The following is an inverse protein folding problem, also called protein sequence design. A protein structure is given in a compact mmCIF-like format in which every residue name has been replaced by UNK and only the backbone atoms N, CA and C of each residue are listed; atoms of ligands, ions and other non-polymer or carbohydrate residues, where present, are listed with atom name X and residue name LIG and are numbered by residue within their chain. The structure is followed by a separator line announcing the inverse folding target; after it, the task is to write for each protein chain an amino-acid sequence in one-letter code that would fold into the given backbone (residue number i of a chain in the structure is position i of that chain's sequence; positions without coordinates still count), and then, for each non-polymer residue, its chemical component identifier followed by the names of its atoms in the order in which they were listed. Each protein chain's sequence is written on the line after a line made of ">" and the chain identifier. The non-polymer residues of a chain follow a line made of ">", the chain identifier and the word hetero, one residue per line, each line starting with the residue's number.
data_IF_863769039209
#
_entry.id   IF_863769039209
#
_cell.length_a   1.000
_cell.length_b   1.000
_cell.length_c   1.000
_cell.angle_alpha   90.00
_cell.angle_beta   90.00
_cell.angle_gamma   90.00
#
_symmetry.space_group_name_H-M   'P 1'
#
loop_
_entity.id
_entity.type
_entity.pdbx_description
1 polymer ?
#
# COMPACT_ATOMS: atom_id res chain seq x y z
N UNK A 1 -13.29 15.47 -4.74
CA UNK A 1 -14.00 14.59 -4.98
C UNK A 1 -13.68 13.42 -4.15
N UNK A 2 -14.72 12.87 -3.18
CA UNK A 2 -14.91 11.26 -2.77
C UNK A 2 -14.76 10.79 -3.36
N UNK A 3 -13.87 9.30 -3.43
CA UNK A 3 -13.54 8.07 -3.93
C UNK A 3 -14.84 7.55 -3.11
N UNK A 4 -15.66 6.17 -3.19
CA UNK A 4 -16.08 5.55 -2.87
C UNK A 4 -15.54 4.06 -2.92
N UNK A 5 -14.56 4.21 -4.34
CA UNK A 5 -13.54 2.74 -4.70
C UNK A 5 -12.36 2.69 -3.85
N UNK A 6 -12.82 1.79 -2.78
CA UNK A 6 -11.83 1.37 -1.96
C UNK A 6 -11.45 0.03 -2.80
N UNK A 7 -11.76 -0.47 -3.60
CA UNK A 7 -10.89 -1.38 -4.11
C UNK A 7 -9.23 -1.46 -5.29
N UNK A 8 -9.43 -0.12 -5.55
CA UNK A 8 -8.17 0.81 -6.25
C UNK A 8 -7.14 0.74 -4.45
N UNK A 9 -6.44 -0.21 -4.80
CA UNK A 9 -5.56 -0.43 -3.42
C UNK A 9 -4.40 0.98 -3.51
N UNK A 10 -4.26 1.69 -5.21
CA UNK A 10 -3.52 2.71 -5.10
C UNK A 10 -4.09 4.06 -4.06
N UNK A 11 -5.48 3.94 -4.48
CA UNK A 11 -6.46 5.39 -3.74
C UNK A 11 -6.36 4.48 -2.64
N UNK A 12 -6.06 3.32 -1.95
CA UNK A 12 -6.82 2.81 -0.58
C UNK A 12 -5.16 3.18 0.41
N UNK A 13 -5.01 4.09 0.60
CA UNK A 13 -3.78 4.93 1.30
C UNK A 13 -3.97 6.38 2.00
N UNK A 14 -3.79 6.78 2.61
CA UNK A 14 -3.88 8.39 3.17
C UNK A 14 -3.36 8.92 2.35
N UNK A 15 -3.96 10.36 1.86
CA UNK A 15 -3.44 11.08 0.34
C UNK A 15 -2.11 11.69 1.16
N UNK A 16 -1.28 12.04 1.75
CA UNK A 16 -0.20 12.63 1.82
C UNK A 16 1.07 11.58 1.47
N UNK A 17 0.72 10.04 1.83
CA UNK A 17 1.61 9.01 1.23
C UNK A 17 1.47 9.45 -0.50
N UNK A 18 0.93 9.91 -1.29
CA UNK A 18 0.92 9.70 -2.42
C UNK A 18 2.48 10.69 -2.98
N UNK A 19 2.91 11.23 -2.37
CA UNK A 19 3.66 12.43 -2.22
C UNK A 19 5.10 11.64 -1.47
N UNK A 20 4.98 10.80 -0.83
CA UNK A 20 6.07 10.49 -0.37
C UNK A 20 7.72 9.75 -1.03
N UNK A 21 6.98 9.04 -2.44
CA UNK A 21 8.18 8.53 -2.78
C UNK A 21 9.93 10.07 -3.40
N UNK A 22 9.12 11.24 -3.28
CA UNK A 22 10.00 12.03 -3.59
C UNK A 22 11.05 12.44 -2.44
N UNK A 23 10.66 12.46 -1.14
CA UNK A 23 10.82 12.54 -0.29
C UNK A 23 11.68 11.54 0.93
N UNK A 24 11.90 10.63 0.44
CA UNK A 24 12.67 9.51 0.59
C UNK A 24 14.13 10.28 0.20
N UNK A 25 15.19 10.20 1.12
CA UNK A 25 16.77 10.19 1.15
C UNK A 25 17.46 9.90 -0.73
N UNK A 26 17.85 10.16 -1.99
CA UNK A 26 18.73 10.10 -2.59
C UNK A 26 19.27 8.47 -2.42
N UNK A 27 18.55 7.61 -3.70
CA UNK A 27 19.74 6.32 -3.76
C UNK A 27 18.97 5.34 -2.27
N UNK A 28 17.80 5.74 -1.96
CA UNK A 28 17.00 4.80 -0.83
C UNK A 28 16.78 3.30 -2.04
N UNK A 29 17.08 2.24 -1.62
CA UNK A 29 16.93 1.21 -2.28
C UNK A 29 15.78 0.41 -1.46
N UNK A 30 15.75 0.15 -0.17
CA UNK A 30 14.96 -0.41 0.80
C UNK A 30 14.37 0.16 1.90
N UNK A 31 12.98 -0.26 1.61
CA UNK A 31 12.28 0.73 3.55
C UNK A 31 11.28 -0.39 4.44
N UNK A 32 12.33 -0.51 5.44
CA UNK A 32 11.74 -1.58 6.49
C UNK A 32 10.74 -0.78 7.21
N UNK A 33 9.85 -1.32 7.97
CA UNK A 33 8.51 -1.25 8.73
C UNK A 33 7.97 -1.90 9.45
N UNK A 34 7.39 -1.84 10.60
CA UNK A 34 7.00 -2.91 11.66
C UNK A 34 5.70 -2.03 12.16
N UNK A 35 4.80 -3.24 12.67
CA UNK A 35 3.63 -2.39 13.64
C UNK A 35 3.55 -3.16 14.60
N UNK A 36 3.17 -2.74 15.54
CA UNK A 36 3.12 -3.10 16.75
C UNK A 36 1.87 -2.35 17.82
N UNK A 37 1.24 -3.44 18.69
CA UNK A 37 0.06 -2.64 19.45
C UNK A 37 0.98 -2.00 20.95
N UNK A 38 1.33 -0.68 20.48
CA UNK A 38 2.22 0.10 21.42
C UNK A 38 1.41 -0.32 23.01
N UNK A 39 2.23 0.01 23.93
CA UNK A 39 1.90 -0.18 25.79
C UNK A 39 0.00 0.21 25.75
N UNK A 40 -0.43 -1.06 26.23
CA UNK A 40 -1.32 -1.28 27.15
C UNK A 40 -1.45 -2.53 27.78
N UNK A 41 -2.61 -2.09 29.19
CA UNK A 41 -2.52 -2.43 30.20
C UNK A 41 -3.65 -4.39 29.77
N UNK A 42 -3.61 -5.03 28.49
CA UNK A 42 -4.60 -5.83 27.85
C UNK A 42 -2.69 -6.73 27.37
N UNK A 43 -3.51 -7.72 27.18
CA UNK A 43 -3.16 -9.00 26.61
C UNK A 43 -3.31 -8.89 24.61
N UNK A 44 -2.79 -8.76 23.66
CA UNK A 44 -3.15 -8.90 22.43
C UNK A 44 -2.58 -9.90 21.35
N UNK A 45 -4.27 -10.53 20.54
CA UNK A 45 -3.82 -11.47 19.87
C UNK A 45 -3.91 -10.95 18.50
N UNK A 46 -2.65 -11.31 18.07
CA UNK A 46 -2.34 -10.85 16.78
C UNK A 46 -3.61 -12.14 15.65
N UNK A 47 -3.85 -11.18 14.95
CA UNK A 47 -4.91 -11.82 14.28
C UNK A 47 -5.33 -10.63 12.98
N UNK A 48 -5.65 -11.37 11.68
CA UNK A 48 -6.55 -10.41 9.88
C UNK A 48 -5.10 -10.31 9.32
N UNK A 49 -3.90 -10.43 9.27
CA UNK A 49 -3.25 -10.11 8.49
C UNK A 49 -3.58 -10.81 7.28
N UNK A 50 -3.27 -12.42 7.26
CA UNK A 50 -3.91 -13.35 6.29
C UNK A 50 -5.06 -13.43 5.22
N UNK A 51 -6.17 -12.59 5.85
CA UNK A 51 -7.97 -12.09 5.64
C UNK A 51 -7.05 -10.68 4.70
N UNK A 52 -6.54 -9.72 5.07
CA UNK A 52 -6.21 -8.57 4.80
C UNK A 52 -5.45 -8.96 3.30
N UNK A 53 -4.10 -9.95 3.25
CA UNK A 53 -3.20 -10.90 2.37
C UNK A 53 -4.39 -10.31 0.92
N UNK A 54 -4.85 -11.82 1.38
CA UNK A 54 -6.14 -12.00 0.46
C UNK A 54 -7.00 -11.06 -0.01
N UNK A 55 -7.43 -10.27 0.65
CA UNK A 55 -8.61 -9.46 0.11
C UNK A 55 -7.82 -8.08 -0.80
N UNK A 56 -6.71 -7.59 -0.12
CA UNK A 56 -6.17 -6.52 -0.96
C UNK A 56 -4.58 -6.66 -1.30
N UNK A 57 -4.13 -7.31 -1.44
CA UNK A 57 -3.04 -7.60 -1.56
C UNK A 57 -2.49 -8.86 -2.67
N UNK A 58 -3.26 -9.64 -3.18
CA UNK A 58 -3.56 -11.05 -4.15
C UNK A 58 -4.11 -10.80 -5.13
N UNK A 59 -4.80 -9.42 -5.54
CA UNK A 59 -4.89 -9.04 -6.69
C UNK A 59 -3.87 -8.06 -7.47
N UNK A 60 -3.84 -8.30 -8.32
CA UNK A 60 -2.55 -7.55 -9.24
C UNK A 60 -3.39 -6.50 -9.14
N UNK A 61 -2.49 -5.03 -9.96
CA UNK A 61 -2.76 -3.59 -9.93
C UNK A 61 -2.51 -3.73 -11.52
N UNK A 62 -3.56 -3.14 -12.23
CA UNK A 62 -3.65 -3.25 -13.61
C UNK A 62 -3.61 -1.41 -14.29
N UNK A 63 -2.79 -1.38 -15.58
CA UNK A 63 -3.02 0.17 -15.96
C UNK A 63 -4.06 0.90 -15.77
N UNK A 64 -5.28 0.12 -15.89
CA UNK A 64 -6.46 1.04 -15.63
C UNK A 64 -6.99 1.48 -14.06
N UNK A 65 -6.20 0.58 -13.33
CA UNK A 65 -6.38 1.16 -11.45
C UNK A 65 -5.20 2.31 -11.70
N UNK A 66 -4.02 2.39 -12.64
CA UNK A 66 -2.78 3.46 -12.21
C UNK A 66 -3.57 4.94 -13.18
N UNK A 67 -4.56 4.85 -14.14
CA UNK A 67 -5.21 5.66 -14.84
C UNK A 67 -6.37 6.55 -13.99
N UNK A 68 -7.22 5.19 -13.57
CA UNK A 68 -8.21 5.79 -12.38
C UNK A 68 -7.42 6.40 -11.14
N UNK A 69 -6.25 6.26 -10.33
CA UNK A 69 -5.27 6.80 -9.29
C UNK A 69 -5.18 7.98 -9.73
N UNK A 70 -4.48 7.96 -10.78
CA UNK A 70 -3.90 9.30 -11.68
C UNK A 70 -4.65 10.72 -11.62
N UNK A 71 -6.12 10.49 -12.26
CA UNK A 71 -6.94 11.10 -12.12
C UNK A 71 -7.81 11.72 -10.99
N UNK A 72 -7.73 10.81 -9.92
CA UNK A 72 -8.13 11.11 -8.90
C UNK A 72 -7.29 12.05 -7.84
N UNK A 73 -5.87 11.54 -7.85
CA UNK A 73 -5.09 12.02 -6.92
C UNK A 73 -4.76 13.74 -7.70
N UNK A 74 -4.63 13.54 -9.03
CA UNK A 74 -3.96 14.84 -9.93
C UNK A 74 -5.36 15.86 -9.30
N UNK A 75 -6.93 15.20 -9.71
CA UNK A 75 -7.87 16.31 -8.96
C UNK A 75 -8.17 16.39 -7.57
N UNK A 76 -7.23 15.76 -6.77
CA UNK A 76 -7.17 16.74 -5.41
C UNK A 76 -6.04 17.25 -5.23
N UNK A 77 -5.03 17.68 -6.24
CA UNK A 77 -4.24 18.29 -5.74
C UNK A 77 -2.74 17.39 -5.49
N UNK A 78 -2.79 16.41 -5.90
CA UNK A 78 -1.65 16.00 -5.35
C UNK A 78 -0.56 15.41 -6.20
N UNK A 79 0.49 15.17 -6.08
CA UNK A 79 1.49 14.27 -6.81
C UNK A 79 0.89 13.13 -6.79
N UNK A 80 1.55 12.32 -7.88
CA UNK A 80 0.96 10.80 -8.58
C UNK A 80 2.25 10.60 -9.14
N UNK A 81 2.55 8.88 -8.76
CA UNK A 81 3.74 8.37 -9.22
C UNK A 81 4.19 7.11 -10.46
N UNK A 82 3.34 7.86 -11.47
CA UNK A 82 2.57 6.72 -12.35
C UNK A 82 4.02 6.00 -13.07
N UNK A 83 4.57 6.36 -13.05
CA UNK A 83 6.31 5.72 -13.78
C UNK A 83 6.52 4.80 -12.67
N UNK A 84 6.71 5.03 -11.16
CA UNK A 84 6.69 3.87 -10.34
C UNK A 84 5.75 2.79 -10.07
N UNK A 85 3.80 3.30 -10.10
CA UNK A 85 3.44 2.54 -10.47
C UNK A 85 3.31 1.36 -11.92
N UNK A 86 3.89 2.15 -12.87
CA UNK A 86 4.03 1.25 -14.38
C UNK A 86 5.28 0.10 -13.96
N UNK A 87 6.09 0.74 -13.55
CA UNK A 87 6.99 -0.54 -13.09
C UNK A 87 6.33 -1.64 -12.43
N UNK A 88 5.64 -1.15 -11.55
CA UNK A 88 5.13 -2.54 -10.99
C UNK A 88 4.42 -3.79 -11.99
N UNK A 89 3.56 -2.95 -12.87
CA UNK A 89 2.51 -3.72 -13.52
C UNK A 89 3.09 -4.33 -14.42
N UNK A 90 4.67 -3.71 -15.60
CA UNK A 90 5.43 -4.29 -16.32
C UNK A 90 6.78 -5.63 -15.95
N UNK A 91 7.51 -4.80 -14.49
CA UNK A 91 8.00 -6.12 -13.80
C UNK A 91 7.65 -6.88 -13.00
N UNK A 92 6.79 -7.02 -12.39
CA UNK A 92 5.81 -7.61 -11.57
C UNK A 92 4.55 -8.36 -11.62
N UNK A 93 4.52 -8.05 -12.78
CA UNK A 93 2.77 -8.50 -13.37
C UNK A 93 1.29 -7.68 -12.52
N UNK A 94 1.64 -6.73 -12.05
CA UNK A 94 1.14 -5.94 -10.90
C UNK A 94 0.74 -6.25 -9.44
N UNK A 95 1.83 -7.44 -9.41
CA UNK A 95 2.09 -7.51 -7.41
C UNK A 95 2.81 -6.64 -6.99
N UNK A 96 2.50 -6.69 -5.73
CA UNK A 96 3.33 -5.68 -5.27
C UNK A 96 4.79 -6.35 -4.43
N UNK A 97 6.05 -5.75 -4.83
CA UNK A 97 6.86 -6.53 -4.57
C UNK A 97 7.40 -6.47 -3.10
N UNK A 98 6.55 -7.03 -1.94
CA UNK A 98 7.05 -6.72 -0.64
C UNK A 98 7.24 -7.99 0.08
N UNK A 99 8.37 -8.08 1.05
CA UNK A 99 8.17 -9.30 1.63
C UNK A 99 7.44 -8.64 3.22
N UNK A 100 6.56 -9.64 3.68
CA UNK A 100 5.72 -9.44 5.17
C UNK A 100 6.21 -10.56 6.06
N UNK A 101 6.60 -10.42 6.91
CA UNK A 101 6.86 -11.02 8.13
C UNK A 101 6.40 -11.11 9.51
N UNK A 102 5.97 -11.95 9.72
CA UNK A 102 5.05 -11.82 11.21
C UNK A 102 4.85 -13.16 12.36
N UNK A 103 4.52 -12.92 13.46
CA UNK A 103 3.80 -14.34 14.05
C UNK A 103 3.08 -14.78 13.76
N UNK A 104 2.76 -16.32 13.86
CA UNK A 104 1.62 -16.76 13.89
C UNK A 104 0.43 -16.09 13.78
N UNK A 105 -0.51 -16.33 13.52
CA UNK A 105 -2.09 -15.59 13.72
C UNK A 105 -2.70 -16.70 14.94
N UNK A 106 -3.23 -16.05 15.72
CA UNK A 106 -3.70 -16.52 17.19
C UNK A 106 -2.63 -16.43 18.76
N UNK A 107 -1.23 -15.89 18.18
CA UNK A 107 -0.72 -15.76 19.20
C UNK A 107 -0.84 -14.53 20.06
N UNK A 108 -0.58 -14.46 21.21
CA UNK A 108 -0.76 -13.46 22.38
C UNK A 108 0.58 -13.11 22.73
#
# INVERSE_FOLDING_TARGET
>A
MYTSNLNNLILNSDSYKTSHWVQYPSGSEYLSSYIEARKGDYDVVFFGLQAFIKEYLSTPITHQDIDEAEMVIQAHGLTFNRAGWELIVDKHGGYLPLRIEAIPEGSV
#
